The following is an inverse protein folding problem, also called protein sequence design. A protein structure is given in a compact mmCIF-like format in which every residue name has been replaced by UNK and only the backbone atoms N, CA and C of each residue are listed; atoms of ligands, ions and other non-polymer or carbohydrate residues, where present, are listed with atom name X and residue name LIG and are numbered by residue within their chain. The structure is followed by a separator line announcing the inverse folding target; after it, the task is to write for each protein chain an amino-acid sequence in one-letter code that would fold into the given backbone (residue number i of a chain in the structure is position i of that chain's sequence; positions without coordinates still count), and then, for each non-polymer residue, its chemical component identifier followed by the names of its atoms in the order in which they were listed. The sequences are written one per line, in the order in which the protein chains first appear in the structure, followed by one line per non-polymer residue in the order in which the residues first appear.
data_IF_894985922083
#
_entry.id   IF_894985922083
#
_cell.length_a   1.000
_cell.length_b   1.000
_cell.length_c   1.000
_cell.angle_alpha   90.00
_cell.angle_beta   90.00
_cell.angle_gamma   90.00
#
_symmetry.space_group_name_H-M   'P 1'
#
loop_
_entity.id
_entity.type
_entity.pdbx_description
1 polymer ?
#
# COMPACT_ATOMS: atom_id res chain seq x y z
N UNK A 1 2.89 14.11 17.34
CA UNK A 1 3.07 15.13 15.44
C UNK A 1 1.42 14.05 14.80
N UNK A 2 0.84 15.05 14.60
CA UNK A 2 -0.51 14.29 13.95
C UNK A 2 0.12 14.32 12.03
N UNK A 3 -0.44 12.95 11.75
CA UNK A 3 0.02 12.61 10.57
C UNK A 3 -0.42 13.48 9.62
N UNK A 4 -0.02 14.18 8.39
CA UNK A 4 -0.31 14.92 7.66
C UNK A 4 -1.62 14.34 6.32
N UNK A 5 -2.47 14.94 6.36
CA UNK A 5 -3.62 14.26 5.96
C UNK A 5 -3.32 14.10 4.25
N UNK A 6 -3.25 12.89 3.94
CA UNK A 6 -2.76 12.40 2.34
C UNK A 6 -3.26 12.70 1.06
N UNK A 7 -4.41 13.61 1.21
CA UNK A 7 -5.01 13.90 0.25
C UNK A 7 -5.63 13.11 -0.67
N UNK A 8 -5.83 11.95 -0.63
CA UNK A 8 -6.64 11.08 -1.26
C UNK A 8 -8.11 11.12 -0.99
N UNK A 9 -8.73 10.39 -2.37
CA UNK A 9 -9.69 10.28 -2.39
C UNK A 9 -10.39 9.65 -1.22
N UNK A 10 -11.45 10.47 -0.44
CA UNK A 10 -12.18 9.66 0.48
C UNK A 10 -12.80 8.66 0.67
N UNK A 11 -13.51 8.14 -0.56
CA UNK A 11 -13.95 6.60 -0.80
C UNK A 11 -12.43 5.78 -1.26
N UNK A 12 -11.55 5.96 -1.22
CA UNK A 12 -10.07 5.26 -1.79
C UNK A 12 -10.09 4.11 -0.51
N UNK A 13 -9.25 3.16 -0.68
CA UNK A 13 -8.96 2.15 -0.10
C UNK A 13 -8.05 2.54 1.09
N UNK A 14 -7.25 3.50 0.83
CA UNK A 14 -6.20 4.32 1.72
C UNK A 14 -6.91 4.83 3.04
N UNK A 15 -8.35 6.00 2.07
CA UNK A 15 -8.56 6.67 3.12
C UNK A 15 -9.82 5.99 4.05
N UNK A 16 -10.21 4.52 3.81
CA UNK A 16 -10.54 3.27 5.09
C UNK A 16 -9.60 3.09 5.72
N UNK A 17 -8.50 2.65 5.60
CA UNK A 17 -7.30 1.90 6.46
C UNK A 17 -6.99 3.36 7.13
N UNK A 18 -7.08 4.76 6.96
CA UNK A 18 -6.72 5.49 7.47
C UNK A 18 -7.31 5.86 9.00
N UNK A 19 -9.28 5.57 8.39
CA UNK A 19 -10.14 5.36 9.44
C UNK A 19 -10.12 4.55 10.40
N UNK A 20 -9.24 3.24 10.10
CA UNK A 20 -9.66 2.31 11.35
C UNK A 20 -8.22 2.13 11.84
N UNK A 21 -6.93 2.85 11.04
CA UNK A 21 -5.62 2.89 12.03
C UNK A 21 -4.45 3.58 12.37
N UNK A 22 -4.71 4.62 11.22
CA UNK A 22 -3.73 6.32 11.20
C UNK A 22 -3.22 6.51 12.44
N UNK A 23 -4.24 6.73 13.20
CA UNK A 23 -4.02 7.01 14.63
C UNK A 23 -2.82 5.87 15.47
N UNK A 24 -3.32 4.89 15.58
CA UNK A 24 -2.48 3.80 16.39
C UNK A 24 -1.15 3.60 15.07
N UNK A 25 -1.07 3.76 14.28
CA UNK A 25 0.34 3.33 13.42
C UNK A 25 0.99 4.60 13.25
N UNK A 26 0.33 5.80 13.40
CA UNK A 26 1.18 7.05 13.96
C UNK A 26 2.00 7.26 15.20
N UNK A 27 1.03 6.31 16.44
CA UNK A 27 1.88 6.66 17.60
C UNK A 27 3.24 5.35 17.82
N UNK A 28 3.20 4.13 16.63
CA UNK A 28 3.82 3.44 16.44
C UNK A 28 4.95 4.35 15.72
N UNK A 29 4.87 4.69 14.85
CA UNK A 29 6.17 5.80 14.23
C UNK A 29 6.34 4.66 12.86
N UNK A 30 6.94 5.61 11.87
CA UNK A 30 7.46 5.03 10.34
C UNK A 30 8.52 3.86 10.75
N UNK A 31 9.23 3.87 11.47
CA UNK A 31 10.45 2.41 11.38
C UNK A 31 9.39 1.38 12.13
N UNK A 32 8.71 1.20 13.26
CA UNK A 32 7.82 0.09 13.53
C UNK A 32 6.59 -0.47 12.57
N UNK A 33 5.81 1.05 11.51
CA UNK A 33 5.09 0.56 10.62
C UNK A 33 5.80 0.09 9.50
N UNK A 34 7.11 -0.10 9.18
CA UNK A 34 7.76 -0.22 8.24
C UNK A 34 8.31 -1.93 8.34
N UNK A 35 8.60 -2.22 9.70
CA UNK A 35 9.06 -3.73 10.04
C UNK A 35 7.62 -4.29 9.78
N UNK A 36 6.37 -3.69 10.45
CA UNK A 36 5.20 -4.82 10.13
C UNK A 36 4.73 -5.34 8.75
N UNK A 37 4.93 -3.61 7.51
CA UNK A 37 5.40 -3.89 6.06
C UNK A 37 5.60 -5.26 5.40
N UNK A 38 7.26 -4.78 5.93
CA UNK A 38 8.12 -6.03 5.41
C UNK A 38 7.79 -7.33 5.75
N UNK A 39 7.43 -7.38 7.54
CA UNK A 39 6.84 -8.80 7.72
C UNK A 39 5.46 -9.44 6.99
N UNK A 40 4.40 -8.45 6.51
CA UNK A 40 3.01 -8.90 5.63
C UNK A 40 4.04 -9.40 4.16
N UNK A 41 4.83 -8.53 3.98
CA UNK A 41 5.90 -9.05 2.34
C UNK A 41 6.35 -10.34 2.30
N UNK A 42 6.74 -10.59 3.72
CA UNK A 42 7.55 -12.19 3.77
C UNK A 42 6.53 -12.56 4.27
N UNK A 43 4.89 -12.68 4.72
CA UNK A 43 4.46 -14.00 4.69
C UNK A 43 3.48 -13.97 3.54
N UNK A 44 3.49 -12.65 3.01
CA UNK A 44 3.12 -13.10 0.69
C UNK A 44 4.08 -14.05 0.23
N UNK A 45 5.05 -13.55 0.44
CA UNK A 45 6.22 -14.74 -0.51
C UNK A 45 6.39 -16.30 0.03
N UNK A 46 5.66 -16.04 1.27
CA UNK A 46 5.60 -17.78 2.07
C UNK A 46 4.32 -18.17 1.24
N UNK A 47 3.63 -17.54 1.40
CA UNK A 47 2.29 -17.92 0.80
C UNK A 47 2.20 -18.54 -1.08
N UNK A 48 2.66 -17.72 -1.45
CA UNK A 48 3.15 -17.64 -3.06
C UNK A 48 4.09 -19.07 -3.21
N UNK A 49 5.06 -18.49 -2.34
CA UNK A 49 5.80 -20.19 -2.68
C UNK A 49 5.16 -21.89 -2.22
N UNK A 50 4.52 -21.74 -1.12
CA UNK A 50 3.88 -22.71 -0.81
C UNK A 50 2.96 -23.00 -1.47
N UNK A 51 2.05 -22.33 -2.32
CA UNK A 51 0.48 -22.29 -2.97
C UNK A 51 -0.27 -22.59 -2.15
N UNK A 52 -0.25 -22.30 -0.73
CA UNK A 52 -0.71 -21.56 0.33
C UNK A 52 -2.45 -20.98 -0.23
N UNK A 53 -3.33 -20.96 -0.91
CA UNK A 53 -3.97 -20.42 -1.79
C UNK A 53 -4.99 -19.45 -0.98
N UNK A 54 -5.56 -20.08 0.47
CA UNK A 54 -6.81 -19.29 1.79
C UNK A 54 -5.48 -17.99 1.89
N UNK A 55 -4.26 -18.58 2.28
CA UNK A 55 -3.63 -17.53 3.28
C UNK A 55 -3.18 -16.64 1.93
N UNK A 56 -2.99 -16.42 0.65
CA UNK A 56 -2.75 -15.95 -0.32
C UNK A 56 -3.53 -14.64 -0.66
N UNK A 57 -5.13 -14.68 -0.77
CA UNK A 57 -5.80 -13.78 -0.54
C UNK A 57 -5.96 -12.87 0.55
N UNK A 58 -5.18 -13.02 2.30
CA UNK A 58 -5.23 -12.28 3.07
C UNK A 58 -3.84 -11.51 2.83
N UNK A 59 -2.58 -12.21 2.68
CA UNK A 59 -1.56 -11.62 2.71
C UNK A 59 -1.31 -10.45 1.51
N UNK A 60 -1.99 -10.96 0.48
CA UNK A 60 -2.52 -9.27 -0.49
C UNK A 60 -3.18 -8.45 0.09
N UNK A 61 -4.07 -8.69 0.85
CA UNK A 61 -5.09 -7.71 1.19
C UNK A 61 -4.09 -6.79 2.75
N UNK A 62 -3.09 -7.86 3.44
CA UNK A 62 -2.50 -6.90 4.74
C UNK A 62 -1.38 -6.21 3.83
N UNK A 63 -0.66 -6.73 2.86
CA UNK A 63 0.38 -5.75 2.35
C UNK A 63 -0.56 -4.48 1.65
N UNK A 64 -1.28 -4.73 0.65
CA UNK A 64 -1.63 -3.28 0.60
C UNK A 64 -2.02 -2.38 1.77
N UNK A 65 -2.72 -2.82 2.66
CA UNK A 65 -3.22 -2.20 4.21
C UNK A 65 -2.13 -1.53 4.44
N UNK A 66 -0.64 -1.91 4.66
CA UNK A 66 0.47 -1.81 5.37
C UNK A 66 1.27 -0.50 4.11
N UNK A 67 0.77 -1.07 2.93
CA UNK A 67 1.54 0.10 1.98
C UNK A 67 0.75 1.30 2.18
N UNK A 68 -0.57 1.12 2.03
CA UNK A 68 -1.45 2.64 2.32
C UNK A 68 -0.83 3.20 3.37
N UNK A 69 -0.86 2.45 4.78
CA UNK A 69 -0.91 3.13 6.09
C UNK A 69 0.81 4.08 5.89
N UNK A 70 1.72 3.60 5.07
CA UNK A 70 3.24 4.37 5.05
C UNK A 70 2.59 5.11 4.22
N UNK A 71 2.06 5.38 2.87
CA UNK A 71 1.71 6.20 2.26
C UNK A 71 0.90 7.68 3.16
N UNK A 72 0.33 7.24 3.70
CA UNK A 72 -0.82 8.04 4.89
C UNK A 72 0.23 9.06 5.63
N UNK A 73 1.28 8.07 6.68
CA UNK A 73 2.57 8.22 7.25
C UNK A 73 3.33 9.26 6.75
N UNK A 74 3.07 9.40 5.19
CA UNK A 74 3.89 10.60 4.21
C UNK A 74 3.03 11.45 3.64
N UNK A 75 2.14 11.44 4.34
CA UNK A 75 1.18 12.67 3.08
C UNK A 75 0.87 12.48 2.15
N UNK A 76 1.04 11.02 1.54
CA UNK A 76 0.98 11.04 -0.35
C UNK A 76 -0.41 9.74 -0.52
N UNK A 77 -0.96 10.42 -1.54
CA UNK A 77 -2.05 10.12 -1.79
C UNK A 77 -1.71 8.69 -3.22
N UNK A 78 -1.42 7.70 -2.19
CA UNK A 78 -0.95 6.30 -3.34
C UNK A 78 -1.27 6.31 -4.57
N UNK A 79 -2.87 6.22 -4.74
CA UNK A 79 -3.60 6.28 -6.21
C UNK A 79 -3.52 7.20 -6.88
N UNK A 80 -3.47 8.49 -6.60
CA UNK A 80 -3.10 9.62 -7.69
C UNK A 80 -1.52 9.49 -7.92
N UNK A 81 -0.55 8.83 -7.14
CA UNK A 81 0.87 8.76 -7.88
C UNK A 81 0.84 7.96 -8.46
N UNK A 82 0.17 6.36 -8.17
CA UNK A 82 -0.51 5.49 -9.11
C UNK A 82 -0.42 5.88 -10.51
N UNK A 83 -1.80 6.49 -10.85
CA UNK A 83 -2.48 6.83 -12.15
C UNK A 83 -1.33 7.90 -12.22
N UNK A 84 -0.38 9.01 -11.76
CA UNK A 84 0.23 9.70 -12.72
C UNK A 84 1.12 9.08 -13.15
N UNK A 85 1.39 7.91 -12.34
CA UNK A 85 2.89 7.10 -13.06
C UNK A 85 2.30 6.38 -14.36
N UNK A 86 1.55 5.66 -13.93
CA UNK A 86 0.93 4.38 -14.87
C UNK A 86 -0.22 4.99 -15.59
N UNK A 87 -0.82 5.98 -15.64
CA UNK A 87 -2.35 6.23 -16.38
C UNK A 87 -2.08 5.99 -18.02
N UNK A 88 -0.88 6.68 -18.05
CA UNK A 88 -0.94 7.09 -19.60
C UNK A 88 -0.27 5.71 -20.32
N UNK A 89 -0.03 4.53 -19.13
CA UNK A 89 0.27 3.45 -20.02
C UNK A 89 1.84 3.29 -19.10
N UNK A 90 2.84 2.05 -20.10
CA UNK A 90 4.15 2.09 -19.35
C UNK A 90 4.92 2.96 -19.50
N UNK A 91 5.52 3.20 -18.39
CA UNK A 91 6.61 5.33 -18.42
C UNK A 91 7.77 4.95 -19.05
N UNK A 92 7.92 3.82 -19.32
CA UNK A 92 9.32 3.42 -20.47
C UNK A 92 8.57 3.37 -21.69
N UNK A 93 7.47 3.14 -22.84
CA UNK A 93 7.49 2.50 -23.99
C UNK A 93 5.89 3.36 -24.26
N UNK A 94 5.14 3.53 -23.16
CA UNK A 94 3.82 4.15 -23.46
C UNK A 94 2.94 3.13 -24.54
N UNK A 95 2.97 1.77 -24.22
CA UNK A 95 2.29 1.24 -24.59
C UNK A 95 1.37 0.37 -23.58
N UNK A 96 0.37 -0.02 -24.38
CA UNK A 96 -0.72 -0.51 -22.72
C UNK A 96 -1.14 -1.98 -24.15
N UNK A 97 -0.60 -2.75 -24.09
CA UNK A 97 -0.01 -3.97 -23.16
C UNK A 97 1.76 -3.00 -23.33
N UNK A 98 2.27 -3.49 -21.97
CA UNK A 98 3.88 -3.17 -22.28
C UNK A 98 4.61 -3.89 -23.40
N UNK A 99 5.24 -3.44 -24.11
CA UNK A 99 6.36 -4.09 -25.08
C UNK A 99 7.93 -3.91 -24.50
N UNK A 100 7.83 -3.70 -24.01
CA UNK A 100 9.22 -3.61 -22.93
C UNK A 100 9.36 -5.21 -22.36
#
# INVERSE_FOLDING_TARGET
MHPPRSGADPDSFQSLIERIYLARDAARGVPGTLLWFVEEVGELVRAIRRGERENLEEEFADVYAWLATLASLHGLDLEGLGRAKYGGGCPKCSRLPCVC
#
